data_IF_960789296859
#
_entry.id   IF_960789296859
#
_cell.length_a   1.000
_cell.length_b   1.000
_cell.length_c   1.000
_cell.angle_alpha   90.00
_cell.angle_beta   90.00
_cell.angle_gamma   90.00
#
_symmetry.space_group_name_H-M   'P 1'
#
loop_
_entity.id
_entity.type
_entity.pdbx_description
1 polymer ?
#
# COMPACT_ATOMS: atom_id res chain seq x y z
N UNK A 1 -67.20 34.09 47.44
CA UNK A 1 -67.41 33.56 46.16
C UNK A 1 -66.13 33.79 45.35
N UNK A 2 -65.63 32.22 45.30
CA UNK A 2 -65.45 32.03 43.99
C UNK A 2 -64.46 32.54 43.12
N UNK A 3 -63.62 31.09 42.71
CA UNK A 3 -62.37 31.11 41.89
C UNK A 3 -61.07 31.81 41.74
N UNK A 4 -60.41 31.11 41.30
CA UNK A 4 -59.70 29.87 40.74
C UNK A 4 -58.40 29.80 40.82
N UNK A 5 -57.77 28.55 40.37
CA UNK A 5 -56.27 28.01 40.69
C UNK A 5 -55.81 28.53 39.35
N UNK A 6 -54.02 28.50 39.17
CA UNK A 6 -53.38 27.96 37.93
C UNK A 6 -52.00 27.80 38.94
N UNK A 7 -52.21 26.43 38.76
CA UNK A 7 -50.45 25.80 39.57
C UNK A 7 -49.72 26.03 37.94
N UNK A 8 -48.71 26.41 37.78
CA UNK A 8 -47.54 26.12 36.42
C UNK A 8 -46.92 24.95 37.08
N UNK A 9 -46.97 24.22 35.86
CA UNK A 9 -46.23 23.02 36.48
C UNK A 9 -44.85 23.39 35.48
N UNK A 10 -43.79 23.46 36.37
CA UNK A 10 -42.33 23.78 35.64
C UNK A 10 -42.03 21.92 35.46
N UNK A 11 -41.89 21.70 33.77
CA UNK A 11 -41.30 20.18 33.43
C UNK A 11 -39.52 20.70 33.41
N UNK A 12 -39.23 19.55 34.52
CA UNK A 12 -37.64 19.29 34.11
C UNK A 12 -37.58 18.41 33.12
N UNK A 13 -37.02 18.66 31.95
CA UNK A 13 -36.38 17.89 30.95
C UNK A 13 -35.17 17.24 31.28
N UNK A 14 -35.29 16.05 31.97
CA UNK A 14 -33.61 15.45 32.18
C UNK A 14 -33.61 14.94 31.07
N UNK A 15 -32.38 15.60 30.50
CA UNK A 15 -31.55 15.53 29.24
C UNK A 15 -31.12 14.09 29.74
N UNK A 16 -31.76 12.86 29.07
CA UNK A 16 -30.78 11.57 28.96
C UNK A 16 -29.88 11.76 28.13
N UNK A 17 -28.88 11.86 28.30
CA UNK A 17 -27.28 11.71 27.81
C UNK A 17 -27.14 10.02 27.64
N UNK A 18 -27.60 9.69 25.86
CA UNK A 18 -27.18 8.60 25.37
C UNK A 18 -25.70 8.46 25.51
N UNK A 19 -24.76 7.50 26.37
CA UNK A 19 -23.88 7.19 26.12
C UNK A 19 -23.37 6.38 25.05
N UNK A 20 -23.50 6.72 23.62
CA UNK A 20 -23.43 5.61 22.89
C UNK A 20 -22.07 5.44 23.47
N UNK A 21 -21.80 3.95 23.45
CA UNK A 21 -20.47 3.68 23.90
C UNK A 21 -19.57 3.50 22.59
N UNK A 22 -18.78 4.29 22.52
CA UNK A 22 -17.99 4.11 21.37
C UNK A 22 -16.92 2.90 21.00
N UNK A 23 -17.55 2.07 20.25
CA UNK A 23 -16.69 0.81 20.51
C UNK A 23 -14.87 1.22 20.50
N UNK A 24 -14.05 1.17 21.10
CA UNK A 24 -12.95 0.77 21.19
C UNK A 24 -12.93 0.02 19.49
N UNK A 25 -11.95 1.30 18.47
CA UNK A 25 -11.75 0.82 17.42
C UNK A 25 -10.55 -0.64 17.11
N UNK A 26 -11.12 -1.55 17.04
CA UNK A 26 -10.32 -3.04 16.79
C UNK A 26 -9.29 -2.84 15.57
N UNK A 27 -8.39 -2.02 15.55
CA UNK A 27 -7.34 -2.37 14.51
C UNK A 27 -6.54 -3.70 13.92
N UNK A 28 -6.60 -4.39 14.82
CA UNK A 28 -5.74 -5.47 15.20
C UNK A 28 -6.70 -6.99 14.76
N UNK A 29 -7.58 -6.73 14.00
CA UNK A 29 -8.53 -7.94 12.81
C UNK A 29 -8.56 -7.52 11.52
N UNK A 30 -8.88 -7.99 10.12
CA UNK A 30 -8.59 -9.48 10.44
C UNK A 30 -6.90 -9.57 9.58
N UNK A 31 -6.71 -9.85 10.91
CA UNK A 31 -5.44 -10.79 10.40
C UNK A 31 -4.87 -12.36 10.84
N UNK A 32 -4.51 -13.02 9.95
CA UNK A 32 -3.98 -14.56 10.94
C UNK A 32 -3.89 -14.72 12.27
N UNK A 33 -4.65 -15.18 13.14
CA UNK A 33 -4.70 -15.43 14.12
C UNK A 33 -3.26 -15.61 14.35
N UNK A 34 -2.28 -14.88 14.99
CA UNK A 34 -1.34 -15.29 14.93
C UNK A 34 -0.75 -16.02 16.13
N UNK A 35 0.18 -17.26 15.99
CA UNK A 35 0.04 -18.55 16.89
C UNK A 35 0.88 -17.74 17.91
N UNK A 36 0.09 -18.05 18.70
CA UNK A 36 1.14 -17.36 19.87
C UNK A 36 1.82 -17.79 20.08
N UNK A 37 3.68 -17.50 20.08
CA UNK A 37 4.80 -18.01 20.27
C UNK A 37 4.94 -18.01 22.14
N UNK A 38 5.37 -19.01 21.99
CA UNK A 38 5.78 -19.37 23.39
C UNK A 38 6.56 -19.17 24.14
N UNK A 39 6.85 -18.74 25.32
CA UNK A 39 7.77 -18.63 26.68
C UNK A 39 9.13 -18.51 25.95
N UNK A 40 9.70 -19.80 25.74
CA UNK A 40 10.71 -19.99 25.00
C UNK A 40 11.03 -19.48 23.40
N UNK A 41 9.81 -19.08 22.49
CA UNK A 41 10.05 -18.63 21.31
C UNK A 41 10.43 -17.29 21.63
N UNK A 42 9.15 -16.76 22.57
CA UNK A 42 9.38 -14.76 23.13
C UNK A 42 11.30 -15.10 23.36
N UNK A 43 11.59 -15.32 24.37
CA UNK A 43 13.16 -15.32 24.76
C UNK A 43 14.32 -15.44 24.20
N UNK A 44 13.76 -16.59 23.00
CA UNK A 44 14.84 -16.24 21.82
C UNK A 44 14.82 -15.22 20.94
N UNK A 45 13.52 -14.93 20.44
CA UNK A 45 13.24 -13.99 19.45
C UNK A 45 13.96 -12.11 20.25
N UNK A 46 13.63 -12.35 21.44
CA UNK A 46 14.26 -11.26 21.72
C UNK A 46 15.86 -11.49 22.27
N UNK A 47 16.19 -12.34 22.22
CA UNK A 47 17.49 -12.40 22.27
C UNK A 47 17.84 -12.26 20.69
N UNK A 48 17.50 -12.72 19.91
CA UNK A 48 17.98 -12.56 18.48
C UNK A 48 17.92 -11.28 17.62
N UNK A 49 16.62 -10.56 18.00
CA UNK A 49 16.20 -9.28 17.68
C UNK A 49 17.07 -8.39 18.58
N UNK A 50 17.98 -8.17 19.51
CA UNK A 50 18.27 -7.76 20.30
C UNK A 50 20.01 -6.47 19.39
N UNK A 51 19.37 -5.22 19.47
CA UNK A 51 20.46 -4.46 18.64
C UNK A 51 22.02 -5.04 19.18
N UNK A 52 22.52 -5.15 18.31
CA UNK A 52 24.24 -5.57 18.67
C UNK A 52 24.74 -4.34 19.04
N UNK A 53 25.93 -4.09 20.55
CA UNK A 53 26.69 -3.59 21.65
C UNK A 53 27.90 -3.65 20.88
N UNK A 54 28.54 -4.11 19.97
CA UNK A 54 29.88 -3.93 19.81
C UNK A 54 29.76 -4.51 18.16
N UNK A 55 31.04 -4.22 17.36
CA UNK A 55 31.21 -4.45 16.04
C UNK A 55 32.29 -4.95 15.65
N UNK A 56 33.02 -5.90 16.78
CA UNK A 56 34.02 -6.50 16.43
C UNK A 56 34.11 -7.42 15.69
N UNK A 57 33.23 -8.50 15.80
CA UNK A 57 32.59 -9.52 14.92
C UNK A 57 31.04 -9.93 14.44
N UNK A 58 31.06 -10.73 13.52
CA UNK A 58 29.46 -10.47 12.65
C UNK A 58 28.84 -11.19 13.81
N UNK A 59 27.85 -11.12 14.08
CA UNK A 59 26.89 -11.62 14.78
C UNK A 59 26.71 -13.28 14.39
N UNK A 60 26.56 -14.38 15.27
CA UNK A 60 25.86 -15.36 14.92
C UNK A 60 24.65 -15.62 14.00
N UNK A 61 25.05 -15.94 12.70
CA UNK A 61 23.95 -15.96 11.42
C UNK A 61 23.53 -14.62 10.71
N UNK A 62 24.78 -13.59 11.11
CA UNK A 62 24.69 -12.22 10.49
C UNK A 62 24.13 -12.42 8.85
N UNK A 63 25.44 -13.63 8.49
CA UNK A 63 24.90 -13.74 7.02
C UNK A 63 23.33 -14.42 6.64
N UNK A 64 22.41 -15.12 7.05
CA UNK A 64 21.45 -15.23 6.92
C UNK A 64 20.44 -15.02 7.91
N UNK A 65 20.25 -13.34 7.32
CA UNK A 65 18.81 -12.65 7.89
C UNK A 65 17.31 -13.37 7.51
N UNK A 66 17.51 -14.64 6.78
CA UNK A 66 16.05 -15.00 6.81
C UNK A 66 16.19 -16.07 6.97
N UNK A 67 17.07 -16.55 8.46
CA UNK A 67 17.50 -18.02 8.87
C UNK A 67 17.65 -19.06 7.48
N UNK A 68 16.79 -20.16 8.01
CA UNK A 68 16.54 -21.44 7.30
C UNK A 68 15.89 -21.07 5.93
N UNK A 69 15.70 -19.61 5.87
CA UNK A 69 14.58 -19.73 4.36
C UNK A 69 15.85 -18.41 3.46
N UNK A 70 17.14 -17.70 4.20
CA UNK A 70 18.11 -17.39 3.24
C UNK A 70 18.61 -18.11 2.33
N UNK A 71 18.08 -17.39 0.94
CA UNK A 71 18.46 -17.92 -0.11
C UNK A 71 19.90 -17.37 -0.68
N UNK A 72 20.70 -18.96 -0.29
CA UNK A 72 22.39 -18.49 -0.57
C UNK A 72 22.82 -18.97 -2.42
N UNK A 73 23.19 -17.98 -2.57
CA UNK A 73 23.78 -17.84 -3.97
C UNK A 73 22.15 -17.94 -4.79
N UNK A 74 21.24 -17.51 -4.55
CA UNK A 74 20.15 -16.74 -5.68
C UNK A 74 20.47 -15.31 -5.78
N UNK A 75 21.51 -15.06 -7.35
CA UNK A 75 21.86 -14.13 -8.30
C UNK A 75 21.38 -13.96 -9.02
N UNK A 76 21.41 -12.62 -9.75
CA UNK A 76 20.82 -11.62 -10.72
C UNK A 76 19.53 -11.79 -10.94
N UNK A 77 18.75 -11.31 -12.08
CA UNK A 77 17.46 -10.64 -11.96
C UNK A 77 16.74 -11.46 -11.57
N UNK A 78 16.65 -12.94 -11.71
CA UNK A 78 15.62 -13.92 -11.21
C UNK A 78 15.50 -14.55 -10.10
N UNK A 79 16.21 -13.85 -8.86
CA UNK A 79 16.63 -14.45 -7.45
C UNK A 79 15.46 -14.32 -6.65
N UNK A 80 14.49 -13.80 -7.35
CA UNK A 80 13.29 -13.42 -6.19
C UNK A 80 11.71 -14.08 -7.03
N UNK A 81 12.39 -15.76 -7.55
CA UNK A 81 11.41 -16.24 -8.22
C UNK A 81 11.64 -17.68 -7.64
N UNK A 82 13.20 -17.66 -7.07
CA UNK A 82 12.87 -19.45 -6.28
C UNK A 82 12.17 -18.85 -5.01
N UNK A 83 11.33 -20.02 -4.47
CA UNK A 83 10.57 -20.58 -3.22
C UNK A 83 11.68 -20.56 -2.30
N UNK A 84 11.47 -20.17 -1.02
CA UNK A 84 12.05 -20.47 0.19
C UNK A 84 11.75 -21.57 0.15
N UNK A 85 13.64 -22.21 0.73
CA UNK A 85 13.90 -23.74 0.74
C UNK A 85 13.31 -24.34 1.80
N UNK A 86 12.84 -23.61 3.08
CA UNK A 86 11.82 -24.64 4.06
C UNK A 86 10.59 -24.41 3.90
N UNK A 87 10.26 -24.43 2.60
CA UNK A 87 8.71 -24.54 2.33
C UNK A 87 8.45 -26.19 2.32
N UNK A 88 7.45 -26.65 2.48
CA UNK A 88 7.33 -27.79 1.80
C UNK A 88 6.46 -28.43 0.10
N UNK A 89 6.44 -29.57 -0.03
CA UNK A 89 6.15 -29.37 -1.69
C UNK A 89 4.82 -29.23 -1.53
N UNK A 90 3.98 -29.71 -0.65
CA UNK A 90 2.50 -28.36 -0.86
C UNK A 90 2.61 -26.91 -1.26
N UNK A 91 3.52 -26.61 -0.29
CA UNK A 91 3.45 -25.08 -0.45
C UNK A 91 4.37 -24.48 -1.39
N UNK A 92 5.60 -25.18 -1.79
CA UNK A 92 6.02 -24.73 -3.58
C UNK A 92 4.96 -25.33 -4.44
N UNK A 93 3.76 -26.06 -4.65
CA UNK A 93 2.80 -26.37 -5.28
C UNK A 93 2.27 -25.33 -5.09
N UNK A 94 1.78 -24.36 -4.58
CA UNK A 94 1.31 -23.21 -4.29
C UNK A 94 2.06 -22.07 -4.55
N UNK A 95 3.20 -22.06 -4.32
CA UNK A 95 3.46 -20.92 -5.08
C UNK A 95 4.35 -20.98 -6.23
N UNK A 96 4.32 -22.36 -6.89
CA UNK A 96 4.25 -22.45 -8.57
C UNK A 96 2.62 -21.80 -9.25
N UNK A 97 1.48 -22.43 -8.32
CA UNK A 97 0.27 -21.78 -8.73
C UNK A 97 0.01 -20.16 -8.91
N UNK A 98 0.42 -19.68 -7.83
CA UNK A 98 0.56 -18.34 -7.30
C UNK A 98 1.60 -17.62 -8.46
N UNK A 99 2.81 -17.83 -8.79
CA UNK A 99 3.57 -17.57 -10.21
C UNK A 99 2.71 -17.49 -11.36
N UNK A 100 2.43 -18.19 -11.50
CA UNK A 100 1.32 -18.38 -12.76
C UNK A 100 0.44 -17.61 -13.27
N UNK A 101 -0.09 -17.34 -12.25
CA UNK A 101 -1.45 -16.40 -12.06
C UNK A 101 -0.62 -15.18 -11.71
N UNK A 102 0.44 -15.06 -11.35
CA UNK A 102 1.66 -13.04 -11.36
C UNK A 102 2.03 -13.06 -13.02
N UNK A 103 2.23 -14.23 -13.41
CA UNK A 103 2.62 -14.11 -14.50
C UNK A 103 1.90 -14.02 -16.17
N UNK A 104 0.06 -13.92 -15.99
CA UNK A 104 -0.47 -14.49 -16.79
C UNK A 104 -0.81 -12.84 -17.40
N UNK A 105 -0.97 -13.21 -18.77
CA UNK A 105 -1.46 -11.93 -19.37
C UNK A 105 -2.91 -11.95 -19.30
N UNK A 106 -3.72 -11.28 -18.86
CA UNK A 106 -4.98 -10.59 -18.47
C UNK A 106 -5.09 -9.96 -20.05
N UNK A 107 -6.47 -10.36 -21.11
CA UNK A 107 -6.72 -10.06 -21.84
C UNK A 107 -8.54 -9.72 -22.01
N UNK A 108 -8.43 -8.62 -22.73
CA UNK A 108 -9.98 -8.01 -22.61
C UNK A 108 -11.40 -9.31 -22.94
N UNK A 109 -12.39 -9.05 -22.34
CA UNK A 109 -13.35 -9.69 -22.40
C UNK A 109 -14.49 -9.34 -23.45
N UNK A 110 -15.24 -10.17 -24.14
CA UNK A 110 -15.35 -11.80 -24.06
C UNK A 110 -14.20 -12.20 -24.60
N UNK A 111 -13.40 -13.61 -24.11
CA UNK A 111 -12.17 -14.28 -25.01
C UNK A 111 -12.68 -16.28 -24.73
N UNK A 112 -11.84 -16.48 -25.84
CA UNK A 112 -12.32 -18.12 -25.87
C UNK A 112 -11.34 -18.56 -24.71
N UNK A 113 -10.17 -17.66 -23.95
CA UNK A 113 -9.67 -17.79 -23.14
C UNK A 113 -10.11 -17.18 -21.80
N UNK A 114 -11.06 -17.82 -21.19
CA UNK A 114 -11.63 -17.53 -20.03
C UNK A 114 -11.23 -17.19 -18.86
N UNK A 115 -10.07 -17.96 -18.71
CA UNK A 115 -9.48 -17.95 -17.23
C UNK A 115 -8.46 -17.03 -17.53
N UNK A 116 -8.46 -16.02 -17.99
CA UNK A 116 -7.79 -14.95 -18.56
C UNK A 116 -8.28 -13.62 -18.99
N UNK A 117 -9.78 -13.54 -19.22
CA UNK A 117 -10.56 -12.55 -19.65
C UNK A 117 -11.12 -11.61 -19.25
N UNK A 118 -10.55 -11.27 -18.33
CA UNK A 118 -10.94 -10.02 -17.06
C UNK A 118 -9.81 -8.41 -17.43
N UNK A 119 -9.34 -8.16 -18.08
CA UNK A 119 -8.44 -7.19 -18.51
C UNK A 119 -9.87 -5.85 -18.55
N UNK A 120 -9.77 -4.84 -17.87
CA UNK A 120 -10.33 -3.64 -17.85
C UNK A 120 -10.70 -2.73 -18.99
N UNK A 121 -11.38 -1.94 -19.90
CA UNK A 121 -11.06 -1.07 -20.47
C UNK A 121 -10.23 -0.40 -20.46
N UNK A 122 -9.84 0.45 -19.68
CA UNK A 122 -8.97 1.49 -18.81
C UNK A 122 -8.00 0.54 -17.75
N UNK A 123 -6.87 0.59 -17.98
CA UNK A 123 -5.46 -0.02 -17.57
C UNK A 123 -4.01 0.51 -17.30
N UNK A 124 -3.05 0.06 -16.75
CA UNK A 124 -2.05 0.53 -16.61
C UNK A 124 -1.01 -0.69 -17.25
N UNK A 125 -1.22 -1.94 -16.69
CA UNK A 125 -0.84 -2.97 -17.10
C UNK A 125 -1.11 -4.34 -17.66
N UNK A 126 -1.07 -5.52 -18.31
CA UNK A 126 -1.98 -6.90 -18.80
C UNK A 126 -1.32 -7.81 -17.61
N UNK A 127 -0.01 -7.88 -16.91
CA UNK A 127 0.22 -8.80 -16.22
C UNK A 127 0.96 -8.06 -15.08
N UNK A 128 0.92 -8.78 -13.77
CA UNK A 128 1.19 -8.23 -12.80
C UNK A 128 3.09 -8.40 -12.98
N UNK A 129 3.74 -9.49 -13.47
CA UNK A 129 4.91 -9.81 -13.38
C UNK A 129 5.31 -8.16 -15.00
N UNK A 130 4.71 -7.50 -15.75
CA UNK A 130 5.17 -6.38 -16.30
C UNK A 130 5.38 -5.38 -15.64
N UNK A 131 4.49 -5.16 -14.23
CA UNK A 131 4.97 -3.85 -13.41
C UNK A 131 6.12 -4.76 -12.13
N UNK A 132 6.10 -5.80 -11.78
CA UNK A 132 6.70 -6.12 -10.79
C UNK A 132 8.11 -7.56 -11.57
N UNK A 133 9.04 -6.95 -12.08
CA UNK A 133 9.56 -8.09 -13.18
C UNK A 133 9.81 -9.15 -12.17
N UNK A 134 10.34 -9.88 -12.50
CA UNK A 134 10.95 -11.29 -11.86
C UNK A 134 10.36 -11.48 -10.64
N UNK A 135 9.23 -10.79 -9.70
CA UNK A 135 9.06 -10.69 -8.22
C UNK A 135 9.87 -9.28 -7.67
N UNK A 136 10.61 -8.61 -8.86
CA UNK A 136 11.61 -7.86 -8.01
C UNK A 136 10.50 -6.17 -8.36
N UNK A 137 11.64 -5.51 -7.90
CA UNK A 137 11.44 -3.88 -7.83
C UNK A 137 10.85 -3.27 -9.45
N UNK A 138 10.12 -2.50 -9.79
CA UNK A 138 9.94 -2.30 -10.83
C UNK A 138 11.05 -0.75 -11.29
N UNK A 139 10.91 -0.40 -12.15
CA UNK A 139 11.72 1.38 -12.59
C UNK A 139 10.86 2.54 -12.86
N UNK A 140 11.57 3.36 -12.59
CA UNK A 140 11.03 4.80 -13.86
C UNK A 140 10.77 4.36 -14.88
N UNK A 141 10.50 5.28 -15.93
CA UNK A 141 10.76 4.91 -17.47
C UNK A 141 12.01 6.58 -17.51
N UNK A 142 12.53 5.23 -18.35
CA UNK A 142 14.32 5.74 -19.05
C UNK A 142 14.18 7.19 -19.83
N UNK A 143 12.76 7.31 -20.66
CA UNK A 143 13.14 8.43 -21.45
C UNK A 143 11.79 8.74 -21.98
N UNK A 144 11.11 9.81 -23.15
CA UNK A 144 9.95 9.89 -23.63
C UNK A 144 9.34 8.78 -24.14
N UNK A 145 9.78 8.05 -24.81
CA UNK A 145 9.32 6.53 -25.93
C UNK A 145 9.12 5.38 -24.37
N UNK A 146 9.44 5.27 -23.04
CA UNK A 146 9.21 4.66 -22.29
C UNK A 146 7.48 4.25 -21.81
N UNK A 147 7.20 3.20 -22.08
CA UNK A 147 5.74 3.33 -21.74
C UNK A 147 5.12 3.31 -20.57
N UNK A 148 6.45 3.56 -19.52
CA UNK A 148 6.56 3.48 -17.66
C UNK A 148 5.44 2.71 -17.11
N UNK A 149 5.58 1.25 -17.91
CA UNK A 149 4.92 -0.06 -17.64
C UNK A 149 5.09 -0.20 -15.79
N UNK A 150 6.02 0.15 -15.36
CA UNK A 150 6.19 -0.34 -13.85
C UNK A 150 6.02 0.94 -13.23
N UNK A 151 5.31 2.32 -13.45
CA UNK A 151 5.45 3.06 -12.58
C UNK A 151 3.96 4.05 -12.44
N UNK A 152 3.16 3.95 -11.63
CA UNK A 152 1.85 4.46 -12.14
C UNK A 152 2.09 5.45 -11.03
N UNK A 153 1.01 6.89 -11.50
CA UNK A 153 0.38 8.26 -11.18
C UNK A 153 -0.85 7.88 -10.28
N UNK A 154 -0.49 8.13 -8.67
CA UNK A 154 -1.90 8.49 -7.87
C UNK A 154 -2.45 9.71 -8.11
N UNK A 155 -3.09 9.75 -8.14
CA UNK A 155 -4.03 11.39 -8.18
C UNK A 155 -4.76 11.68 -7.43
N UNK A 156 -4.87 13.11 -6.44
CA UNK A 156 -5.65 13.21 -5.50
C UNK A 156 -6.50 14.67 -5.85
N UNK A 157 -7.01 15.27 -5.07
CA UNK A 157 -6.80 16.71 -4.63
C UNK A 157 -7.14 17.33 -3.47
N UNK A 158 -7.13 18.96 -2.71
CA UNK A 158 -7.15 18.80 -0.76
C UNK A 158 -8.44 18.34 -1.02
N UNK A 159 -8.87 17.84 0.20
CA UNK A 159 -10.23 17.53 0.93
C UNK A 159 -11.43 18.25 0.40
N UNK A 160 -10.74 20.14 0.76
CA UNK A 160 -11.84 20.64 0.60
C UNK A 160 -11.95 21.23 -0.83
N UNK A 161 -11.57 20.76 -1.82
CA UNK A 161 -11.43 20.66 -3.14
C UNK A 161 -12.46 19.92 -3.76
N UNK A 162 -12.74 18.78 -2.76
CA UNK A 162 -13.25 17.45 -3.45
C UNK A 162 -14.86 17.07 -3.50
N UNK A 163 -15.51 18.35 -2.94
CA UNK A 163 -17.06 18.32 -2.92
C UNK A 163 -17.46 16.87 -1.84
N UNK A 164 -16.42 16.17 -1.73
CA UNK A 164 -17.29 15.29 -1.11
C UNK A 164 -17.31 15.00 0.40
N UNK A 165 -18.38 14.63 0.81
CA UNK A 165 -18.69 15.15 2.38
C UNK A 165 -17.46 14.34 3.07
N UNK A 166 -17.32 14.80 4.74
CA UNK A 166 -16.60 14.30 5.26
C UNK A 166 -16.59 12.96 6.05
N UNK A 167 -17.77 12.03 5.84
CA UNK A 167 -18.22 10.78 6.30
C UNK A 167 -17.23 9.97 4.86
N UNK A 168 -17.61 10.36 3.56
CA UNK A 168 -16.90 10.18 2.40
C UNK A 168 -15.39 9.80 2.40
N UNK A 169 -14.91 11.06 2.79
CA UNK A 169 -13.64 11.26 2.99
C UNK A 169 -13.11 10.61 3.95
N UNK A 170 -13.34 10.26 5.07
CA UNK A 170 -12.78 9.42 6.08
C UNK A 170 -12.96 7.90 5.53
N UNK A 171 -13.02 7.84 4.94
CA UNK A 171 -12.74 6.00 3.98
C UNK A 171 -12.07 6.12 3.00
N UNK A 172 -11.76 7.00 2.36
CA UNK A 172 -10.82 6.75 0.99
C UNK A 172 -9.95 7.60 2.05
N UNK A 173 -8.28 7.02 0.91
CA UNK A 173 -6.72 6.72 1.38
C UNK A 173 -6.83 8.61 1.10
N UNK A 174 -7.17 9.21 0.05
CA UNK A 174 -7.06 10.48 -0.03
C UNK A 174 -8.17 10.86 -1.23
N UNK A 175 -8.77 11.96 -1.29
CA UNK A 175 -9.98 12.50 -1.95
C UNK A 175 -9.11 12.27 -3.85
N UNK A 176 -9.87 11.68 -4.53
CA UNK A 176 -10.27 11.10 -5.61
C UNK A 176 -10.17 12.59 -6.53
N UNK A 177 -8.96 12.50 -7.91
CA UNK A 177 -9.19 13.45 -9.04
C UNK A 177 -10.95 13.34 -9.14
N UNK A 178 -11.52 14.05 -9.61
CA UNK A 178 -13.03 14.26 -9.81
C UNK A 178 -13.58 13.58 -11.19
N UNK A 179 -12.41 13.50 -12.32
CA UNK A 179 -12.72 13.02 -13.22
C UNK A 179 -11.60 11.94 -13.93
N UNK A 180 -10.69 11.60 -12.75
CA UNK A 180 -9.41 10.46 -13.47
C UNK A 180 -9.58 9.89 -11.95
N UNK A 181 -10.51 9.77 -10.86
CA UNK A 181 -10.31 8.75 -9.64
C UNK A 181 -8.57 8.77 -8.95
N UNK A 182 -8.21 7.94 -8.17
CA UNK A 182 -6.90 7.57 -7.68
C UNK A 182 -5.76 7.45 -8.08
N UNK A 183 -5.73 7.06 -9.74
CA UNK A 183 -4.49 6.47 -10.34
C UNK A 183 -5.06 6.37 -11.89
N UNK A 184 -3.98 7.45 -12.67
CA UNK A 184 -3.95 7.51 -13.74
C UNK A 184 -3.78 5.89 -14.66
N UNK A 185 -5.05 5.97 -15.68
CA UNK A 185 -5.36 4.64 -16.64
C UNK A 185 -4.50 5.15 -17.91
N UNK A 186 -3.18 4.85 -18.48
CA UNK A 186 -2.23 5.18 -19.21
C UNK A 186 -2.63 4.66 -20.32
N UNK A 187 -3.65 3.45 -20.56
CA UNK A 187 -3.75 2.58 -21.51
C UNK A 187 -5.27 1.93 -21.43
N UNK A 188 -5.80 1.46 -22.37
CA UNK A 188 -7.40 1.21 -22.92
C UNK A 188 -7.33 0.10 -23.59
N UNK A 189 -8.61 0.11 -24.05
CA UNK A 189 -9.06 -0.85 -25.31
C UNK A 189 -9.31 -0.66 -26.40
N UNK A 190 -8.73 -1.11 -27.78
CA UNK A 190 -9.45 -0.48 -28.75
C UNK A 190 -10.58 0.40 -28.67
N UNK A 191 -11.36 1.36 -29.21
CA UNK A 191 -11.99 2.39 -28.84
C UNK A 191 -12.06 3.25 -28.36
N UNK A 192 -11.66 3.01 -26.56
CA UNK A 192 -11.64 3.60 -25.93
C UNK A 192 -10.52 4.70 -25.69
N UNK A 193 -10.82 5.94 -25.29
CA UNK A 193 -9.92 6.74 -24.70
C UNK A 193 -9.04 6.74 -23.31
N UNK A 194 -7.48 6.60 -23.40
CA UNK A 194 -6.87 6.52 -22.31
C UNK A 194 -7.20 7.69 -21.80
N UNK A 195 -6.65 7.47 -20.41
CA UNK A 195 -6.64 8.73 -19.42
C UNK A 195 -6.00 9.97 -19.80
N UNK A 196 -5.01 9.18 -20.39
CA UNK A 196 -3.73 9.92 -20.41
C UNK A 196 -2.33 9.52 -20.28
N UNK A 197 -1.20 10.69 -21.17
CA UNK A 197 -0.15 9.71 -21.12
C UNK A 197 1.12 10.69 -20.38
N UNK A 198 1.27 9.31 -19.03
CA UNK A 198 2.11 10.10 -18.21
C UNK A 198 3.51 10.30 -19.41
N UNK A 199 4.05 11.18 -18.24
CA UNK A 199 5.41 11.67 -18.77
C UNK A 199 6.46 12.27 -17.81
N UNK A 200 7.76 11.80 -18.15
CA UNK A 200 8.94 12.03 -17.29
C UNK A 200 9.97 12.81 -17.64
N UNK A 201 10.14 14.05 -17.27
CA UNK A 201 11.48 14.83 -17.41
C UNK A 201 11.88 14.91 -16.08
N UNK A 202 13.88 14.71 -16.64
CA UNK A 202 14.68 15.53 -15.50
C UNK A 202 15.03 16.37 -15.70
N UNK A 203 15.23 17.23 -14.74
CA UNK A 203 16.52 19.00 -14.57
C UNK A 203 17.59 18.02 -14.11
N UNK A 204 19.00 18.14 -14.56
CA UNK A 204 19.90 18.87 -14.17
C UNK A 204 20.15 19.51 -12.93
N UNK A 205 20.70 19.02 -11.51
CA UNK A 205 21.11 19.34 -10.60
C UNK A 205 22.34 19.42 -10.02
N UNK A 206 23.20 20.18 -9.90
CA UNK A 206 24.64 20.47 -10.06
C UNK A 206 24.47 20.27 -8.34
N UNK A 207 25.74 19.49 -7.45
CA UNK A 207 25.85 19.30 -5.84
C UNK A 207 27.51 19.15 -5.79
N UNK A 208 28.12 19.97 -5.03
CA UNK A 208 28.84 20.12 -4.50
C UNK A 208 29.22 19.20 -3.18
N UNK A 209 30.11 17.99 -3.35
CA UNK A 209 30.07 17.67 -2.22
C UNK A 209 31.37 17.75 -1.55
N UNK A 210 31.36 17.55 -0.21
CA UNK A 210 32.17 17.92 0.71
C UNK A 210 33.76 18.37 0.23
N UNK A 211 34.18 17.61 -0.29
CA UNK A 211 35.75 17.59 -1.02
C UNK A 211 35.85 18.68 -2.30
N UNK A 212 34.69 19.24 -2.82
CA UNK A 212 34.68 19.84 -3.91
C UNK A 212 34.15 19.06 -4.99
N UNK A 213 33.99 18.05 -5.10
CA UNK A 213 33.22 17.19 -6.26
C UNK A 213 32.19 17.79 -6.69
N UNK A 214 32.11 18.18 -7.62
CA UNK A 214 30.74 18.22 -8.68
C UNK A 214 30.44 16.93 -9.28
N UNK A 215 28.60 16.62 -8.36
CA UNK A 215 27.81 15.62 -9.22
C UNK A 215 26.71 16.03 -9.60
N UNK A 216 26.14 15.84 -10.41
CA UNK A 216 25.03 15.79 -10.69
C UNK A 216 23.93 14.92 -10.72
N UNK A 217 22.79 15.52 -9.95
CA UNK A 217 21.26 14.91 -9.36
C UNK A 217 20.68 15.19 -10.38
N UNK A 218 19.57 14.48 -10.54
CA UNK A 218 18.41 14.88 -11.04
C UNK A 218 17.12 15.03 -10.52
N UNK A 219 16.29 15.68 -10.33
CA UNK A 219 15.13 16.35 -10.48
C UNK A 219 14.41 16.19 -11.06
N UNK A 220 12.67 14.87 -10.76
CA UNK A 220 12.07 14.86 -11.46
C UNK A 220 10.62 15.69 -11.82
N UNK A 221 10.04 15.81 -12.69
CA UNK A 221 9.34 16.49 -13.34
C UNK A 221 8.02 15.27 -13.94
N UNK A 222 7.02 15.28 -12.99
CA UNK A 222 6.13 14.32 -13.41
C UNK A 222 4.83 15.09 -14.50
N UNK A 223 4.00 14.71 -15.52
CA UNK A 223 3.08 15.49 -16.05
C UNK A 223 2.30 14.82 -16.90
N UNK A 224 1.03 14.63 -16.76
CA UNK A 224 0.09 14.17 -17.31
C UNK A 224 -0.46 14.81 -19.21
N UNK A 225 0.11 14.08 -20.26
CA UNK A 225 0.36 14.72 -21.64
C UNK A 225 -1.67 14.37 -21.86
N UNK A 226 -1.92 15.01 -22.67
CA UNK A 226 -3.21 14.72 -23.92
C UNK A 226 -4.32 13.68 -22.66
N UNK A 227 -5.10 14.33 -21.72
CA UNK A 227 -5.61 14.02 -21.14
C UNK A 227 -7.10 13.58 -21.39
N UNK A 228 -7.71 12.74 -21.36
CA UNK A 228 -8.61 12.03 -21.99
C UNK A 228 -9.76 12.14 -22.01
N UNK A 229 -10.36 12.68 -20.71
CA UNK A 229 -11.41 13.23 -19.91
C UNK A 229 -11.93 14.57 -19.49
N UNK A 230 -10.99 15.27 -20.02
CA UNK A 230 -11.07 16.75 -20.14
C UNK A 230 -9.93 17.31 -19.03
N UNK A 231 -9.79 19.20 -19.11
CA UNK A 231 -8.87 19.61 -18.11
C UNK A 231 -8.76 18.55 -16.21
N UNK A 232 -7.92 18.13 -15.93
CA UNK A 232 -7.26 17.92 -14.63
C UNK A 232 -8.21 19.05 -13.28
N UNK A 233 -8.50 19.10 -12.32
CA UNK A 233 -8.51 20.13 -11.79
C UNK A 233 -7.44 20.73 -11.21
N UNK A 234 -7.54 21.96 -11.14
CA UNK A 234 -6.83 22.88 -10.87
C UNK A 234 -5.63 22.75 -9.54
N UNK A 235 -6.42 21.76 -8.69
CA UNK A 235 -5.68 21.53 -7.33
C UNK A 235 -5.41 20.00 -7.45
N UNK A 236 -5.20 19.21 -8.45
CA UNK A 236 -4.75 17.72 -8.65
C UNK A 236 -3.82 17.83 -8.19
N UNK A 237 -3.10 16.81 -7.46
CA UNK A 237 -1.96 16.94 -6.99
C UNK A 237 -1.09 15.05 -7.18
N UNK A 238 -0.04 15.09 -7.49
CA UNK A 238 0.37 13.76 -8.32
C UNK A 238 1.53 12.96 -7.04
N UNK A 239 1.07 11.64 -7.00
CA UNK A 239 2.32 10.80 -6.08
C UNK A 239 2.46 9.84 -7.04
N UNK A 240 4.11 9.45 -7.86
CA UNK A 240 4.21 8.99 -8.56
C UNK A 240 4.59 7.38 -7.80
N UNK A 241 4.67 6.80 -8.31
CA UNK A 241 4.71 4.82 -7.64
C UNK A 241 5.62 3.64 -8.30
N UNK A 242 6.51 3.85 -8.21
CA UNK A 242 7.60 2.99 -8.74
C UNK A 242 6.95 1.14 -7.54
N UNK A 243 6.31 0.10 -8.51
CA UNK A 243 6.38 -0.93 -8.12
C UNK A 243 7.16 -1.52 -7.52
N UNK A 244 6.60 -1.83 -5.85
CA UNK A 244 7.70 -2.19 -5.36
C UNK A 244 8.00 -4.01 -4.95
N UNK A 245 9.34 -4.66 -4.56
CA UNK A 245 9.35 -6.08 -4.79
C UNK A 245 8.04 -6.73 -3.89
N UNK A 246 7.85 -8.22 -4.66
CA UNK A 246 7.26 -8.57 -3.96
C UNK A 246 7.44 -9.67 -2.83
N UNK A 247 8.95 -9.95 -2.63
CA UNK A 247 9.37 -10.72 -1.52
C UNK A 247 9.23 -10.58 -0.29
N UNK A 248 8.65 -11.04 1.03
CA UNK A 248 8.79 -10.83 2.41
C UNK A 248 6.93 -10.49 2.57
N UNK A 249 6.37 -10.46 1.64
CA UNK A 249 4.80 -9.48 1.86
C UNK A 249 3.96 -11.00 2.71
N UNK A 250 3.96 -11.63 2.69
CA UNK A 250 3.28 -13.02 3.25
C UNK A 250 4.35 -12.88 4.98
N UNK A 251 5.48 -12.78 5.06
CA UNK A 251 6.05 -12.42 6.38
C UNK A 251 5.83 -11.44 7.10
N UNK A 252 5.46 -10.48 6.26
CA UNK A 252 4.80 -9.01 7.19
C UNK A 252 3.84 -9.34 7.20
N UNK A 253 2.96 -9.98 6.46
CA UNK A 253 1.25 -10.28 7.13
C UNK A 253 1.11 -10.99 7.99
N UNK A 254 1.97 -11.85 8.72
CA UNK A 254 2.46 -12.70 9.81
C UNK A 254 2.67 -12.17 11.02
N UNK A 255 2.80 -10.62 10.81
CA UNK A 255 3.51 -10.07 11.84
C UNK A 255 2.41 -9.70 12.36
N UNK A 256 1.96 -10.57 14.07
CA UNK A 256 0.85 -9.56 14.47
C UNK A 256 0.60 -8.31 15.01
N UNK A 257 -0.56 -7.75 14.63
CA UNK A 257 -1.24 -6.27 14.46
C UNK A 257 -0.84 -5.80 15.78
N UNK A 258 -0.78 -6.55 16.88
CA UNK A 258 -0.35 -6.15 18.34
C UNK A 258 1.00 -5.59 18.43
N UNK A 259 1.37 -6.79 17.84
CA UNK A 259 3.29 -6.46 17.76
C UNK A 259 3.45 -5.29 17.17
N UNK A 260 2.76 -4.70 15.68
CA UNK A 260 2.86 -3.45 15.32
C UNK A 260 2.55 -2.22 15.98
N UNK A 261 1.26 -2.63 16.59
CA UNK A 261 0.88 -1.12 17.29
C UNK A 261 1.62 -0.92 18.52
N UNK A 262 2.34 -1.63 19.55
CA UNK A 262 3.38 -1.86 20.69
C UNK A 262 4.53 -0.53 20.29
N UNK A 263 4.82 -0.72 19.29
CA UNK A 263 5.81 0.30 18.35
C UNK A 263 5.46 1.78 18.42
N UNK A 264 4.24 1.97 17.95
CA UNK A 264 3.42 3.31 18.22
C UNK A 264 3.92 4.31 19.43
N UNK A 265 4.62 5.22 18.93
CA UNK A 265 5.21 6.34 19.69
C UNK A 265 5.24 7.49 18.95
N UNK A 266 3.72 8.07 19.00
CA UNK A 266 3.45 9.27 18.38
C UNK A 266 3.74 10.85 18.86
N UNK A 267 4.53 10.54 20.13
CA UNK A 267 5.10 11.78 20.73
C UNK A 267 6.44 11.35 21.27
N UNK A 268 7.05 10.46 20.61
CA UNK A 268 8.60 10.15 21.11
C UNK A 268 8.66 10.45 22.30
N UNK A 269 8.38 9.42 23.15
CA UNK A 269 8.27 9.32 24.42
C UNK A 269 9.94 8.39 25.15
N UNK A 270 9.98 7.75 24.32
CA UNK A 270 11.76 7.48 24.27
C UNK A 270 12.82 8.44 23.92
N UNK A 271 12.31 9.21 22.99
CA UNK A 271 13.50 10.30 23.04
C UNK A 271 14.20 10.18 21.70
N UNK A 272 14.30 9.34 20.80
CA UNK A 272 15.14 8.41 20.14
C UNK A 272 15.19 9.58 18.67
N UNK A 273 13.97 10.38 18.72
CA UNK A 273 13.49 11.25 17.73
C UNK A 273 12.93 10.63 16.23
N UNK A 274 11.93 9.80 17.01
CA UNK A 274 11.07 9.18 15.73
C UNK A 274 9.64 8.86 16.56
N UNK A 275 9.17 9.74 15.83
CA UNK A 275 7.45 9.68 15.96
C UNK A 275 6.65 8.81 15.20
N UNK A 276 7.13 7.65 15.36
CA UNK A 276 6.18 6.44 14.43
C UNK A 276 4.52 6.66 14.67
N UNK A 277 3.83 6.79 13.65
CA UNK A 277 2.36 6.83 13.57
C UNK A 277 2.24 5.30 12.73
N UNK A 278 0.82 4.14 13.09
CA UNK A 278 0.70 3.38 12.23
C UNK A 278 -0.43 3.98 11.27
N UNK A 279 -0.34 3.74 10.08
CA UNK A 279 -1.75 4.30 9.35
C UNK A 279 -3.11 3.17 9.57
N UNK A 280 -3.96 4.02 9.56
CA UNK A 280 -5.60 3.42 9.98
C UNK A 280 -6.40 3.42 8.15
N UNK A 281 -6.77 2.16 7.85
CA UNK A 281 -7.44 2.07 6.63
C UNK A 281 -8.75 1.75 6.88
N UNK A 282 -9.72 2.46 5.97
CA UNK A 282 -10.79 1.23 6.13
C UNK A 282 -10.87 0.32 4.94
N UNK A 283 -11.00 -0.85 5.70
CA UNK A 283 -11.31 -2.48 5.26
C UNK A 283 -12.77 -2.46 4.31
N UNK A 284 -12.60 -2.49 2.87
CA UNK A 284 -14.05 -2.55 1.87
C UNK A 284 -14.96 -4.16 2.34
N UNK A 285 -13.59 -5.24 2.68
CA UNK A 285 -14.01 -6.56 2.61
C UNK A 285 -15.05 -7.18 4.28
N UNK A 286 -14.26 -5.65 4.89
CA UNK A 286 -14.87 -6.31 6.55
C UNK A 286 -15.79 -5.39 6.96
N UNK A 287 -16.02 -4.01 6.16
CA UNK A 287 -16.33 -2.69 6.24
C UNK A 287 -16.54 -2.18 7.62
N UNK A 288 -14.82 -2.05 8.04
CA UNK A 288 -14.22 -1.19 9.15
C UNK A 288 -13.08 -0.90 9.01
N UNK A 289 -12.15 -0.28 9.99
CA UNK A 289 -10.78 0.49 10.14
C UNK A 289 -10.22 -0.84 10.45
N UNK A 290 -8.92 -0.95 9.96
CA UNK A 290 -7.63 -2.25 10.11
C UNK A 290 -6.51 -1.23 10.31
N UNK A 291 -5.43 -1.92 10.70
CA UNK A 291 -4.06 -1.60 10.30
C UNK A 291 -3.62 -1.68 8.96
N UNK A 292 -3.07 -0.27 8.69
CA UNK A 292 -2.51 -0.49 7.47
C UNK A 292 -1.46 -1.11 6.88
N UNK A 293 -1.05 -1.80 6.18
CA UNK A 293 0.31 -2.83 5.70
C UNK A 293 1.17 -2.65 4.54
N UNK A 294 0.05 -2.34 3.57
CA UNK A 294 0.83 -2.83 2.33
C UNK A 294 0.52 -1.92 1.55
N UNK A 295 2.13 -1.16 0.61
CA UNK A 295 2.27 -0.60 -0.43
C UNK A 295 2.68 0.26 0.02
N UNK A 296 3.13 2.04 -0.82
CA UNK A 296 4.29 3.28 -0.36
C UNK A 296 4.19 3.69 0.94
N UNK A 297 2.16 3.38 1.41
CA UNK A 297 1.57 4.41 2.17
C UNK A 297 1.22 3.41 3.04
N UNK A 298 1.09 2.30 3.35
CA UNK A 298 0.57 1.21 3.75
C UNK A 298 -1.44 1.61 4.17
N UNK A 299 -1.68 1.45 2.85
CA UNK A 299 -2.33 1.63 2.38
C UNK A 299 -3.79 0.49 2.11
N UNK A 300 -2.72 -0.32 2.29
CA UNK A 300 -4.02 -1.96 2.36
C UNK A 300 -3.74 -2.68 3.78
N UNK A 301 -4.57 -3.02 4.21
CA UNK A 301 -4.35 -4.17 5.45
C UNK A 301 -3.87 -5.63 5.15
N UNK A 302 -4.23 -6.41 3.94
CA UNK A 302 -3.59 -7.38 4.19
C UNK A 302 -2.94 -7.72 2.45
N UNK A 303 -2.72 -8.94 2.03
CA UNK A 303 -2.12 -9.49 1.49
C UNK A 303 -3.23 -9.51 0.12
N UNK A 304 -4.29 -10.02 0.17
CA UNK A 304 -5.77 -10.13 -0.18
C UNK A 304 -6.06 -8.77 -0.53
N UNK A 305 -6.21 -7.92 0.07
CA UNK A 305 -6.96 -6.34 0.18
C UNK A 305 -5.61 -6.03 -1.27
N UNK A 306 -4.38 -5.90 -1.24
CA UNK A 306 -3.21 -5.28 -1.91
C UNK A 306 -3.42 -5.65 -3.42
N UNK A 307 -3.82 -7.45 -3.20
CA UNK A 307 -3.79 -7.91 -4.38
C UNK A 307 -5.19 -7.64 -5.38
N UNK A 308 -6.11 -7.44 -4.53
CA UNK A 308 -7.62 -7.11 -4.90
C UNK A 308 -7.29 -5.46 -5.47
N UNK A 309 -6.78 -4.87 -5.12
CA UNK A 309 -6.57 -3.29 -5.55
C UNK A 309 -6.08 -2.55 -6.53
N UNK A 310 -4.83 -4.02 -6.88
CA UNK A 310 -4.18 -3.80 -7.61
C UNK A 310 -4.72 -4.78 -9.48
N UNK A 311 -5.37 -5.56 -8.68
CA UNK A 311 -6.35 -6.02 -10.12
C UNK A 311 -7.49 -4.72 -10.50
N UNK A 312 -7.84 -4.15 -9.44
CA UNK A 312 -9.06 -3.23 -10.11
C UNK A 312 -8.41 -1.87 -10.35
N UNK A 313 -7.12 -1.44 -9.81
CA UNK A 313 -6.91 -0.15 -10.37
C UNK A 313 -5.20 -0.38 -11.66
N UNK A 314 -5.13 -1.39 -11.93
CA UNK A 314 -3.67 -1.41 -12.30
C UNK A 314 -4.14 -2.89 -13.55
N UNK A 315 -4.42 -3.56 -13.79
CA UNK A 315 -5.22 -4.85 -14.57
C UNK A 315 -7.09 -3.99 -15.01
N UNK A 316 -7.38 -3.40 -14.25
CA UNK A 316 -8.85 -2.82 -14.29
C UNK A 316 -9.89 -3.70 -14.02
#
# INVERSE_FOLDING_TARGET
MIRSATIGRGAVIALLFASGALRAEDLSAPHPEAIPFTAQEKARITAVTAPPTTFDAPEPFEARPGGAATAMGATGPRAFLNPAATLSDAARLDFAVGQSLFEKLWVAAPSATTASDGLGPLYNARACSNCHPANGRGRPPEGPGDDALSMVLRLSVPDAASGLTPDTLARLPNAPEPSYGLQLQNRSLPGVPAEGRFTLRYKPVPVTLGDGTIVELRAPRYDIAAPGYGPLHPQSQISPRVAPQMIGLGLIEAIPAAALLAHADPDDADGDGISGRPNRVWSREEGDWRLGRFGHKAGEPTVRAQAFAALHMDIG
#
